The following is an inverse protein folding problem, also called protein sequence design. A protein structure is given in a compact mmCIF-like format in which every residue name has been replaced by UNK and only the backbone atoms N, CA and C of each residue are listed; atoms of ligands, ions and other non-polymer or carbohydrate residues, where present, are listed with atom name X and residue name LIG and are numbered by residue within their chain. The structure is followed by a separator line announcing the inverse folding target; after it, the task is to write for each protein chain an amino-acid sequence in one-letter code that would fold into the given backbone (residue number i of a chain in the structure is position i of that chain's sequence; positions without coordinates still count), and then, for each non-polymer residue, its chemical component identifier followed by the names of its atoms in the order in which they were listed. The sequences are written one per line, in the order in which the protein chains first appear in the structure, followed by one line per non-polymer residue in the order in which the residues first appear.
data_IF_450041692757
#
_entry.id   IF_450041692757
#
_cell.length_a   1.000
_cell.length_b   1.000
_cell.length_c   1.000
_cell.angle_alpha   90.00
_cell.angle_beta   90.00
_cell.angle_gamma   90.00
#
_symmetry.space_group_name_H-M   'P 1'
#
loop_
_entity.id
_entity.type
_entity.pdbx_description
1 polymer ?
#
# COMPACT_ATOMS: atom_id res chain seq x y z
N UNK A 1 30.76 -5.03 -13.77
CA UNK A 1 30.23 -5.71 -12.54
C UNK A 1 29.23 -5.29 -11.93
N UNK A 2 28.51 -6.05 -11.12
CA UNK A 2 27.42 -5.16 -10.61
C UNK A 2 28.13 -4.62 -9.24
N UNK A 3 27.95 -3.76 -9.26
CA UNK A 3 28.26 -2.87 -7.70
C UNK A 3 27.22 -3.20 -6.79
N UNK A 4 27.72 -3.80 -5.51
CA UNK A 4 27.08 -4.10 -4.77
C UNK A 4 26.03 -2.97 -4.31
N UNK A 5 25.18 -2.50 -3.47
CA UNK A 5 24.06 -0.98 -3.70
C UNK A 5 24.59 -0.30 -2.26
N UNK A 6 24.82 -0.24 -2.23
CA UNK A 6 25.42 1.38 -1.24
C UNK A 6 24.36 1.42 -0.13
N UNK A 7 25.10 0.49 0.97
CA UNK A 7 24.49 0.52 2.70
C UNK A 7 23.61 1.61 3.40
N UNK A 8 22.57 1.68 2.91
CA UNK A 8 21.70 3.57 3.44
C UNK A 8 21.94 4.00 4.69
N UNK A 9 22.29 5.53 4.62
CA UNK A 9 22.54 6.40 5.58
C UNK A 9 22.23 6.27 6.99
N UNK A 10 22.67 5.97 8.15
CA UNK A 10 21.69 6.36 9.19
C UNK A 10 20.46 7.15 8.82
N UNK A 11 20.68 8.28 8.58
CA UNK A 11 19.22 8.73 8.97
C UNK A 11 18.45 8.41 7.79
N UNK A 12 18.57 8.22 6.68
CA UNK A 12 17.46 7.34 5.99
C UNK A 12 16.75 6.47 6.28
N UNK A 13 17.29 5.23 6.95
CA UNK A 13 16.58 4.07 7.93
C UNK A 13 15.68 4.68 8.72
N UNK A 14 15.93 5.98 9.82
CA UNK A 14 15.58 6.78 10.96
C UNK A 14 14.21 7.29 10.22
N UNK A 15 14.64 7.69 8.85
CA UNK A 15 13.64 8.35 7.70
C UNK A 15 12.02 7.34 7.62
N UNK A 16 12.61 6.30 6.75
CA UNK A 16 12.05 5.20 6.60
C UNK A 16 11.03 4.77 7.80
N UNK A 17 11.60 4.30 8.67
CA UNK A 17 11.38 4.15 9.97
C UNK A 17 10.26 4.55 10.36
N UNK A 18 9.92 5.81 10.52
CA UNK A 18 9.06 6.93 10.40
C UNK A 18 7.93 6.98 9.45
N UNK A 19 7.98 6.86 8.21
CA UNK A 19 7.34 6.45 7.19
C UNK A 19 6.49 5.65 7.58
N UNK A 20 7.16 4.19 7.46
CA UNK A 20 6.27 3.31 7.79
C UNK A 20 5.02 3.35 8.89
N UNK A 21 5.47 3.76 10.06
CA UNK A 21 4.37 4.09 11.00
C UNK A 21 3.29 4.38 10.62
N UNK A 22 3.71 5.67 10.21
CA UNK A 22 2.79 6.73 9.38
C UNK A 22 1.74 5.77 8.35
N UNK A 23 2.40 5.39 7.20
CA UNK A 23 1.76 4.61 5.84
C UNK A 23 0.68 3.97 6.44
N UNK A 24 1.47 2.73 7.01
CA UNK A 24 0.53 1.64 7.73
C UNK A 24 -0.29 2.23 8.67
N UNK A 25 -0.33 3.03 9.39
CA UNK A 25 -1.28 3.62 10.28
C UNK A 25 -2.74 4.31 9.20
N UNK A 26 -2.74 5.28 7.97
CA UNK A 26 -3.04 5.47 7.29
C UNK A 26 -4.26 4.21 6.25
N UNK A 27 -3.31 3.26 5.83
CA UNK A 27 -3.80 2.71 5.57
C UNK A 27 -4.66 1.69 6.27
N UNK A 28 -4.56 1.41 7.46
CA UNK A 28 -5.23 0.80 8.10
C UNK A 28 -6.26 1.52 8.61
N UNK A 29 -6.64 2.51 9.34
CA UNK A 29 -7.44 3.29 9.00
C UNK A 29 -8.38 3.50 8.30
N UNK A 30 -7.96 3.61 7.01
CA UNK A 30 -8.75 3.17 5.59
C UNK A 30 -9.73 1.82 5.26
N UNK A 31 -8.29 0.92 5.47
CA UNK A 31 -8.92 -0.37 5.06
C UNK A 31 -9.60 -1.15 6.02
N UNK A 32 -9.36 -1.25 7.36
CA UNK A 32 -9.47 -1.84 8.23
C UNK A 32 -10.80 -1.02 9.56
N UNK A 33 -10.37 -0.04 9.42
CA UNK A 33 -11.05 1.07 10.43
C UNK A 33 -12.72 2.02 10.47
N UNK A 34 -12.24 2.19 8.47
CA UNK A 34 -13.91 2.86 7.83
C UNK A 34 -14.62 1.68 7.95
N UNK A 35 -15.65 1.93 8.62
CA UNK A 35 -17.06 1.14 8.24
C UNK A 35 -17.58 0.55 7.09
N UNK A 36 -17.86 1.48 6.37
CA UNK A 36 -18.06 1.79 4.99
C UNK A 36 -16.98 1.31 3.59
N UNK A 37 -16.00 0.96 4.54
CA UNK A 37 -15.02 0.66 3.52
C UNK A 37 -15.41 -0.78 2.49
N UNK A 38 -16.00 -1.87 3.50
CA UNK A 38 -16.23 -3.08 2.78
C UNK A 38 -17.33 -3.02 1.47
N UNK A 39 -18.31 -2.00 1.75
CA UNK A 39 -19.46 -1.87 0.99
C UNK A 39 -18.73 -0.79 0.27
N UNK A 40 -17.91 -0.03 -0.09
CA UNK A 40 -17.50 0.88 -0.79
C UNK A 40 -16.42 0.02 -1.74
N UNK A 41 -15.97 -1.01 -1.50
CA UNK A 41 -14.65 -1.77 -2.47
C UNK A 41 -15.65 -2.77 -2.93
N UNK A 42 -16.79 -3.55 -2.72
CA UNK A 42 -17.32 -4.39 -3.25
C UNK A 42 -18.49 -3.43 -4.38
N UNK A 43 -18.71 -2.41 -4.05
CA UNK A 43 -19.39 -1.29 -5.60
C UNK A 43 -18.83 -0.68 -6.10
N UNK A 44 -16.95 -0.46 -6.09
CA UNK A 44 -16.33 0.33 -6.62
C UNK A 44 -15.79 -0.63 -7.46
N UNK A 45 -15.86 -2.05 -7.23
CA UNK A 45 -14.30 -2.91 -8.07
C UNK A 45 -15.26 -4.50 -8.26
N UNK A 46 -14.97 -4.94 -8.80
CA UNK A 46 -15.62 -6.20 -9.74
C UNK A 46 -15.49 -7.49 -8.90
N UNK A 47 -15.07 -7.25 -6.98
CA UNK A 47 -14.71 -8.36 -6.49
C UNK A 47 -15.92 -9.06 -6.56
N UNK A 48 -17.02 -9.11 -6.19
CA UNK A 48 -18.14 -9.92 -5.86
C UNK A 48 -18.08 -10.59 -7.63
N UNK A 49 -17.87 -10.53 -8.82
CA UNK A 49 -17.95 -10.58 -9.56
C UNK A 49 -16.98 -11.41 -9.66
N UNK A 50 -15.65 -11.18 -9.93
CA UNK A 50 -14.38 -12.25 -10.13
C UNK A 50 -14.52 -13.36 -8.78
N UNK A 51 -14.76 -13.40 -8.00
CA UNK A 51 -15.14 -14.58 -6.81
C UNK A 51 -16.41 -15.17 -7.45
N UNK A 52 -17.43 -15.09 -8.32
CA UNK A 52 -17.71 -15.56 -9.74
C UNK A 52 -17.92 -16.21 -10.70
N UNK A 53 -16.78 -16.02 -10.74
CA UNK A 53 -16.25 -16.20 -12.69
C UNK A 53 -15.74 -17.77 -12.52
N UNK A 54 -15.35 -18.14 -13.87
CA UNK A 54 -14.25 -19.71 -13.69
C UNK A 54 -13.39 -19.31 -14.01
N UNK A 55 -12.31 -18.58 -13.49
CA UNK A 55 -10.98 -17.53 -13.71
C UNK A 55 -10.50 -18.05 -13.23
N UNK A 56 -10.47 -18.11 -11.84
CA UNK A 56 -9.59 -18.77 -10.47
C UNK A 56 -9.58 -20.59 -10.11
N UNK A 57 -8.47 -20.66 -10.08
CA UNK A 57 -8.51 -21.83 -9.61
C UNK A 57 -8.48 -21.92 -7.91
N UNK A 58 -8.64 -20.92 -7.37
CA UNK A 58 -8.85 -20.88 -5.43
C UNK A 58 -9.70 -19.95 -5.32
N UNK A 59 -10.30 -20.58 -4.22
CA UNK A 59 -11.15 -19.16 -3.52
C UNK A 59 -10.50 -18.10 -3.59
N UNK A 60 -11.90 -17.24 -3.34
CA UNK A 60 -11.18 -15.67 -3.69
C UNK A 60 -10.71 -15.12 -2.26
N UNK A 61 -11.81 -15.70 -1.19
CA UNK A 61 -11.89 -15.73 0.34
C UNK A 61 -11.13 -17.16 0.90
N UNK A 62 -10.46 -17.12 2.09
CA UNK A 62 -10.87 -17.53 3.49
C UNK A 62 -11.35 -18.15 4.45
N UNK A 63 -12.39 -17.31 4.47
CA UNK A 63 -13.68 -17.46 5.37
C UNK A 63 -14.99 -17.09 4.74
N UNK A 64 -16.30 -17.22 4.68
CA UNK A 64 -17.07 -16.65 3.89
C UNK A 64 -17.89 -15.78 5.05
N UNK A 65 -18.01 -14.48 4.41
CA UNK A 65 -19.02 -13.56 5.58
C UNK A 65 -17.67 -12.50 6.12
N UNK A 66 -16.59 -12.53 5.90
CA UNK A 66 -15.35 -11.77 6.47
C UNK A 66 -15.16 -10.81 5.89
N UNK A 67 -14.34 -9.42 6.63
CA UNK A 67 -13.87 -8.05 5.61
C UNK A 67 -12.60 -8.36 4.62
N UNK A 68 -11.77 -7.00 4.84
CA UNK A 68 -10.68 -7.75 4.41
C UNK A 68 -9.84 -8.58 4.75
N UNK A 69 -9.51 -8.93 5.72
CA UNK A 69 -8.70 -10.16 6.57
C UNK A 69 -9.15 -11.18 6.00
N UNK A 70 -9.99 -11.70 5.25
CA UNK A 70 -10.25 -12.72 5.01
C UNK A 70 -9.88 -13.24 3.49
N UNK A 71 -9.82 -11.67 2.55
CA UNK A 71 -9.71 -11.64 1.14
C UNK A 71 -7.95 -12.09 0.96
N UNK A 72 -7.47 -13.15 0.02
CA UNK A 72 -6.31 -13.15 -0.79
C UNK A 72 -5.70 -12.10 -1.33
N UNK A 73 -4.61 -12.11 -1.39
CA UNK A 73 -3.80 -11.31 -1.57
C UNK A 73 -3.72 -10.75 -3.55
N UNK A 74 -4.38 -12.10 -4.19
CA UNK A 74 -4.68 -11.92 -5.71
C UNK A 74 -5.88 -11.30 -6.04
N UNK A 75 -7.01 -11.58 -5.11
CA UNK A 75 -8.32 -11.29 -5.56
C UNK A 75 -7.94 -9.23 -5.43
N UNK A 76 -7.62 -9.16 -3.77
CA UNK A 76 -7.63 -7.84 -3.42
C UNK A 76 -6.51 -6.73 -4.84
N UNK A 77 -5.44 -7.28 -5.57
CA UNK A 77 -4.97 -6.24 -5.65
C UNK A 77 -5.74 -6.72 -7.52
N UNK A 78 -6.33 -7.74 -7.73
CA UNK A 78 -6.87 -7.05 -9.17
C UNK A 78 -8.08 -7.25 -8.94
N UNK A 79 -9.01 -6.77 -8.11
CA UNK A 79 -10.02 -5.89 -7.93
C UNK A 79 -9.99 -4.72 -8.42
N UNK A 80 -8.92 -3.75 -7.40
CA UNK A 80 -8.55 -2.42 -7.87
C UNK A 80 -7.96 -2.26 -9.16
N UNK A 81 -7.03 -2.93 -9.74
CA UNK A 81 -6.39 -3.24 -11.02
C UNK A 81 -7.34 -2.77 -12.03
N UNK A 82 -9.06 -3.48 -12.11
CA UNK A 82 -9.72 -3.75 -13.29
C UNK A 82 -10.18 -1.90 -13.22
N UNK A 83 -10.19 -1.50 -11.99
CA UNK A 83 -10.78 0.01 -12.01
C UNK A 83 -10.23 0.99 -12.26
N UNK A 84 -8.64 0.58 -12.34
CA UNK A 84 -7.80 1.42 -12.21
C UNK A 84 -7.19 2.38 -11.43
N UNK A 85 -7.84 2.11 -10.13
CA UNK A 85 -7.36 3.13 -9.28
C UNK A 85 -6.53 2.63 -8.28
N UNK A 86 -6.29 1.15 -8.92
CA UNK A 86 -5.13 0.78 -7.79
C UNK A 86 -4.39 0.76 -6.82
N UNK A 87 -5.31 1.10 -5.45
CA UNK A 87 -5.55 1.40 -3.94
C UNK A 87 -4.43 0.91 -3.27
N UNK A 88 -4.23 -0.64 -3.36
CA UNK A 88 -3.01 -1.06 -2.73
C UNK A 88 -1.96 -0.62 -3.18
N UNK A 89 -1.88 0.20 -4.06
CA UNK A 89 -0.20 0.04 -4.61
C UNK A 89 0.27 1.93 -3.64
N UNK A 90 -0.72 2.13 -3.24
CA UNK A 90 -0.08 3.45 -3.21
C UNK A 90 -0.87 4.32 -1.58
N UNK A 91 -2.07 3.51 -1.34
CA UNK A 91 -2.23 4.01 -0.01
C UNK A 91 -1.67 4.10 0.75
N UNK A 92 -1.20 5.36 1.29
CA UNK A 92 -0.56 5.40 2.85
C UNK A 92 0.80 6.31 2.62
N UNK A 93 1.10 6.28 1.21
CA UNK A 93 2.54 7.04 1.20
C UNK A 93 2.22 8.43 1.12
N UNK A 94 1.33 8.37 0.23
CA UNK A 94 1.13 10.38 0.30
C UNK A 94 0.59 10.86 2.07
N UNK A 95 0.56 10.11 3.14
CA UNK A 95 0.17 11.21 3.98
C UNK A 95 1.41 10.59 4.81
N UNK A 96 2.76 9.92 4.81
CA UNK A 96 3.75 9.56 5.38
C UNK A 96 4.82 10.52 4.57
N UNK A 97 4.85 11.00 3.32
CA UNK A 97 5.67 12.07 2.38
C UNK A 97 4.92 12.73 2.96
N UNK A 98 4.04 14.03 3.08
CA UNK A 98 3.31 15.28 3.41
C UNK A 98 3.42 15.00 5.23
N UNK A 99 3.44 14.25 5.80
CA UNK A 99 4.21 14.42 7.48
C UNK A 99 5.71 14.43 7.68
N UNK A 100 6.66 13.44 6.87
CA UNK A 100 8.04 13.82 7.06
C UNK A 100 8.09 15.33 6.60
N UNK A 101 7.85 15.92 5.53
CA UNK A 101 8.49 16.80 4.62
C UNK A 101 7.63 18.46 5.80
N UNK A 102 6.22 17.71 5.88
CA UNK A 102 5.47 19.46 6.86
C UNK A 102 6.68 19.29 8.46
N UNK A 103 6.92 17.98 8.57
CA UNK A 103 7.76 18.03 10.47
C UNK A 103 9.25 18.76 9.98
N UNK A 104 9.95 18.55 8.60
CA UNK A 104 11.10 19.25 8.44
C UNK A 104 11.38 19.39 6.48
N UNK A 105 11.37 20.76 6.19
CA UNK A 105 11.13 20.92 5.14
C UNK A 105 12.84 20.16 4.56
N UNK A 106 14.27 20.09 5.15
CA UNK A 106 15.35 19.56 5.01
C UNK A 106 14.67 18.03 4.24
N UNK A 107 13.58 17.49 4.76
CA UNK A 107 13.05 15.89 4.42
C UNK A 107 12.65 15.30 2.86
N UNK A 108 12.72 16.79 2.64
CA UNK A 108 12.32 16.80 0.54
C UNK A 108 13.71 16.69 -0.10
N UNK A 109 14.68 17.32 0.35
CA UNK A 109 15.96 16.74 -0.26
C UNK A 109 16.32 15.36 0.33
N UNK A 110 16.72 14.83 1.56
CA UNK A 110 17.09 13.48 1.77
C UNK A 110 16.42 12.52 1.13
N UNK A 111 14.93 13.07 0.66
CA UNK A 111 14.28 12.40 0.04
C UNK A 111 14.30 11.98 -1.39
N UNK A 112 14.57 13.43 -1.91
CA UNK A 112 15.36 13.11 -3.51
C UNK A 112 16.39 12.49 -3.83
N UNK A 113 17.69 12.83 -2.63
CA UNK A 113 18.80 12.55 -2.59
C UNK A 113 18.47 10.61 -2.51
N UNK A 114 17.62 9.93 -2.06
CA UNK A 114 17.86 8.28 -1.44
C UNK A 114 16.92 7.58 -2.67
N UNK A 115 16.13 8.39 -3.19
CA UNK A 115 15.31 8.17 -4.69
C UNK A 115 16.85 8.57 -5.69
N UNK A 116 17.62 9.24 -5.60
CA UNK A 116 18.75 9.05 -6.81
C UNK A 116 20.14 8.02 -6.33
N UNK A 117 19.70 7.41 -5.16
CA UNK A 117 21.52 7.21 -4.52
C UNK A 117 21.29 5.72 -3.97
N UNK A 118 19.68 5.49 -3.22
CA UNK A 118 19.38 4.13 -2.85
C UNK A 118 18.44 2.97 -3.92
N UNK A 119 19.27 1.97 -4.56
CA UNK A 119 19.05 1.37 -5.42
C UNK A 119 17.19 0.56 -5.07
N UNK A 120 17.22 0.61 -3.56
CA UNK A 120 15.69 -0.10 -3.17
C UNK A 120 14.85 1.27 -3.81
N UNK A 121 15.00 2.53 -3.83
CA UNK A 121 13.99 3.47 -3.36
C UNK A 121 13.74 4.37 -4.76
#
# INVERSE_FOLDING_TARGET
GMHPPISPKPEWRVLMDQMAVIATEEYRCMVFQEPRFVEYFRLATPELEYGRMNIGSRPAKRKPGGGIETLRAIPWIFAWTQTRFHLPVWLGFGAAFKHVIDKDIRNLQMLQEMYKSMAFL
#
